data_IF_456524272424
#
_entry.id   IF_456524272424
#
_cell.length_a   1.000
_cell.length_b   1.000
_cell.length_c   1.000
_cell.angle_alpha   90.00
_cell.angle_beta   90.00
_cell.angle_gamma   90.00
#
_symmetry.space_group_name_H-M   'P 1'
#
loop_
_entity.id
_entity.type
_entity.pdbx_description
1 polymer ?
#
# COMPACT_ATOMS: atom_id res chain seq x y z
N UNK A 1 -12.12 -6.60 -3.37
CA UNK A 1 -12.49 -7.30 -2.03
C UNK A 1 -10.98 -6.75 -1.32
N UNK A 2 -9.81 -7.68 -1.84
CA UNK A 2 -8.95 -8.02 -0.99
C UNK A 2 -7.92 -6.23 -0.47
N UNK A 3 -7.68 -5.15 -1.49
CA UNK A 3 -7.51 -4.38 -1.14
C UNK A 3 -8.08 -3.32 -0.31
N UNK A 4 -9.13 -3.87 -0.08
CA UNK A 4 -10.49 -2.70 0.93
C UNK A 4 -10.15 -3.16 1.96
N UNK A 5 -9.83 -4.91 2.21
CA UNK A 5 -10.14 -5.38 3.53
C UNK A 5 -8.60 -4.59 4.20
N UNK A 6 -7.67 -5.08 2.88
CA UNK A 6 -6.00 -4.45 3.35
C UNK A 6 -5.72 -3.16 4.10
N UNK A 7 -6.33 -2.26 2.97
CA UNK A 7 -6.65 -0.93 3.54
C UNK A 7 -7.42 -0.33 5.08
N UNK A 8 -8.54 -0.88 4.87
CA UNK A 8 -9.03 -1.01 6.54
C UNK A 8 -8.48 -1.29 8.01
N UNK A 9 -7.46 -2.43 7.21
CA UNK A 9 -7.08 -3.26 8.59
C UNK A 9 -5.93 -2.49 8.85
N UNK A 10 -4.91 -1.54 7.64
CA UNK A 10 -3.62 -0.67 8.17
C UNK A 10 -4.44 0.36 9.00
N UNK A 11 -5.57 0.86 8.63
CA UNK A 11 -5.61 1.90 9.45
C UNK A 11 -6.29 2.21 10.73
N UNK A 12 -6.76 0.90 11.16
CA UNK A 12 -7.64 0.36 12.72
C UNK A 12 -5.51 0.03 13.01
N UNK A 13 -4.86 -0.31 12.14
CA UNK A 13 -3.95 -1.36 13.38
C UNK A 13 -2.58 -0.11 13.13
N UNK A 14 -2.61 0.71 12.57
CA UNK A 14 -1.92 2.27 12.52
C UNK A 14 -2.26 3.81 13.06
N UNK A 15 -3.55 3.63 12.63
CA UNK A 15 -4.25 4.73 13.07
C UNK A 15 -3.70 6.04 12.02
N UNK A 16 -3.29 5.41 10.76
CA UNK A 16 -3.09 6.29 9.26
C UNK A 16 -4.52 6.42 8.74
N UNK A 17 -4.51 7.05 8.17
CA UNK A 17 -4.95 7.46 6.56
C UNK A 17 -4.96 7.07 5.68
N UNK A 18 -5.01 5.58 5.17
CA UNK A 18 -4.70 4.55 3.55
C UNK A 18 -5.36 5.00 2.67
N UNK A 19 -5.20 5.63 2.02
CA UNK A 19 -5.87 6.01 0.37
C UNK A 19 -5.86 4.90 -0.25
N UNK A 20 -6.54 4.57 -1.43
CA UNK A 20 -6.68 3.41 -2.10
C UNK A 20 -5.45 4.00 -3.59
N UNK A 21 -4.36 3.94 -4.41
CA UNK A 21 -4.34 3.95 -5.33
C UNK A 21 -4.69 3.88 -6.62
N UNK A 22 -6.35 3.89 -6.84
CA UNK A 22 -6.51 3.05 -7.99
C UNK A 22 -6.41 3.97 -9.24
N UNK A 23 -5.91 3.18 -10.21
CA UNK A 23 -5.83 3.55 -11.93
C UNK A 23 -5.84 3.21 -12.89
N UNK A 24 -6.51 1.84 -12.63
CA UNK A 24 -6.32 0.99 -13.90
C UNK A 24 -4.99 0.66 -14.28
N UNK A 25 -4.18 1.60 -14.16
CA UNK A 25 -2.56 1.48 -14.59
C UNK A 25 -2.22 -0.47 -14.73
N UNK A 26 -2.61 -1.10 -13.56
CA UNK A 26 -1.79 -2.27 -13.26
C UNK A 26 0.17 -1.94 -12.37
N UNK A 27 0.00 -0.71 -12.83
CA UNK A 27 1.72 -0.43 -12.22
C UNK A 27 1.78 0.12 -11.24
N UNK A 28 1.04 0.46 -10.38
CA UNK A 28 0.96 1.50 -8.82
C UNK A 28 1.12 0.11 -8.13
N UNK A 29 0.80 0.47 -6.51
CA UNK A 29 1.14 0.33 -5.17
C UNK A 29 -0.41 0.16 -5.05
N UNK A 30 -1.28 -0.21 -3.94
CA UNK A 30 -2.43 -0.99 -4.03
C UNK A 30 -2.76 0.54 -3.20
N UNK A 31 -2.49 1.19 -2.10
CA UNK A 31 -2.34 2.17 -0.81
C UNK A 31 -1.42 2.84 -1.02
N UNK A 32 -1.30 4.44 -0.38
CA UNK A 32 -0.69 4.98 0.32
C UNK A 32 -1.25 5.72 1.68
N UNK A 33 -0.32 6.06 3.07
CA UNK A 33 -0.96 6.89 4.00
C UNK A 33 0.20 7.77 3.86
N UNK A 34 0.09 9.39 4.78
CA UNK A 34 1.14 10.09 4.97
C UNK A 34 1.33 10.06 6.71
N UNK A 35 2.58 9.57 7.15
CA UNK A 35 2.52 9.58 8.56
C UNK A 35 3.38 10.76 9.03
N UNK A 36 3.01 12.10 10.10
CA UNK A 36 3.53 12.88 10.45
C UNK A 36 4.16 12.81 11.90
N UNK A 37 5.15 12.68 11.97
CA UNK A 37 5.89 12.23 12.94
C UNK A 37 6.76 13.58 13.72
N UNK A 38 6.23 14.75 14.32
CA UNK A 38 6.70 15.71 14.75
C UNK A 38 7.80 16.27 13.21
N UNK A 39 9.02 16.26 13.21
CA UNK A 39 9.37 16.99 11.77
C UNK A 39 9.86 15.67 11.34
N UNK A 40 9.34 14.28 11.38
CA UNK A 40 9.63 13.79 10.20
C UNK A 40 8.61 13.35 9.68
N UNK A 41 8.46 13.39 8.29
CA UNK A 41 7.72 12.65 7.26
C UNK A 41 7.77 11.55 6.98
N UNK A 42 6.82 11.01 7.25
CA UNK A 42 6.78 8.97 6.30
C UNK A 42 5.95 8.67 5.77
N UNK A 43 5.72 8.71 4.51
CA UNK A 43 4.88 8.51 2.91
C UNK A 43 5.11 6.64 3.27
N UNK A 44 3.99 5.87 3.89
CA UNK A 44 3.84 4.76 4.15
C UNK A 44 3.04 4.04 2.60
N UNK A 45 3.51 3.13 2.08
CA UNK A 45 3.10 2.42 0.87
C UNK A 45 2.98 1.20 1.01
N UNK A 46 1.60 0.92 0.73
CA UNK A 46 1.18 -0.39 0.67
C UNK A 46 0.56 -1.30 -0.48
N UNK A 47 0.78 -2.62 -0.47
CA UNK A 47 0.65 -3.53 -1.50
C UNK A 47 -0.06 -5.07 -0.83
N UNK A 48 -1.15 -5.26 -1.25
CA UNK A 48 -1.83 -5.90 -0.90
C UNK A 48 -2.01 -7.37 -2.03
N UNK A 49 -1.51 -8.53 -1.33
CA UNK A 49 -0.83 -9.63 -1.62
C UNK A 49 -2.20 -10.76 -1.24
N UNK A 50 -2.82 -11.99 -1.95
CA UNK A 50 -4.24 -12.32 -1.33
C UNK A 50 -3.57 -14.18 -2.01
N UNK A 51 -3.60 -15.13 -1.31
CA UNK A 51 -3.25 -16.66 -1.56
C UNK A 51 -4.88 -17.39 -1.13
N UNK A 52 -5.41 -18.24 -1.77
CA UNK A 52 -5.86 -19.40 -1.44
C UNK A 52 -5.70 -20.57 -0.38
N UNK A 53 -4.31 -20.25 -0.82
CA UNK A 53 -3.57 -21.32 -0.40
C UNK A 53 -2.73 -21.22 1.30
N UNK A 54 -3.76 -19.90 1.76
CA UNK A 54 -3.26 -19.75 2.85
C UNK A 54 -2.49 -18.20 3.45
N UNK A 55 -2.42 -17.77 4.45
CA UNK A 55 -1.74 -16.53 4.43
C UNK A 55 -0.15 -16.45 4.25
N UNK A 56 1.07 -17.22 4.50
CA UNK A 56 1.74 -17.68 4.64
C UNK A 56 1.99 -18.02 2.95
N UNK A 57 1.53 -18.16 1.84
CA UNK A 57 1.32 -18.74 0.43
C UNK A 57 1.15 -17.39 -0.02
N UNK A 58 0.46 -15.89 0.02
CA UNK A 58 0.41 -14.69 -0.36
C UNK A 58 2.20 -13.90 -0.52
N UNK A 59 2.36 -13.85 -2.14
CA UNK A 59 3.80 -13.20 -2.37
C UNK A 59 4.02 -11.92 -1.84
N UNK A 60 5.07 -11.68 -1.42
CA UNK A 60 5.27 -10.26 -1.16
C UNK A 60 5.54 -9.64 -2.23
N UNK A 61 5.65 -8.33 -2.69
CA UNK A 61 5.66 -7.56 -3.93
C UNK A 61 7.27 -7.55 -4.36
N UNK A 62 7.18 -7.31 -5.50
CA UNK A 62 8.67 -6.99 -5.95
C UNK A 62 9.20 -5.50 -5.93
N UNK A 63 10.31 -4.96 -6.12
CA UNK A 63 10.84 -3.73 -6.46
C UNK A 63 11.02 -2.64 -5.39
N UNK A 64 11.86 -2.13 -4.99
CA UNK A 64 11.73 -0.73 -4.14
C UNK A 64 10.18 -0.19 -3.90
N UNK A 65 9.49 -0.21 -2.92
CA UNK A 65 8.49 1.09 -2.59
C UNK A 65 8.13 2.27 -3.26
N UNK A 66 9.30 2.84 -2.65
CA UNK A 66 9.89 4.38 -3.47
C UNK A 66 10.03 4.70 -4.81
N UNK A 67 10.20 3.40 -5.99
CA UNK A 67 10.45 3.48 -6.91
C UNK A 67 9.21 3.19 -7.36
N UNK A 68 8.21 2.48 -7.13
CA UNK A 68 7.34 1.85 -7.38
C UNK A 68 6.13 3.15 -7.52
N UNK A 69 6.19 3.93 -5.67
CA UNK A 69 5.07 5.14 -6.17
C UNK A 69 5.37 6.20 -6.73
N UNK A 70 7.16 6.37 -6.86
CA UNK A 70 7.36 7.44 -7.94
C UNK A 70 7.59 7.65 -9.22
N UNK A 71 7.15 6.31 -9.90
CA UNK A 71 6.73 5.71 -11.30
C UNK A 71 5.62 6.01 -11.28
N UNK A 72 4.80 5.23 -10.50
CA UNK A 72 3.33 5.92 -10.16
C UNK A 72 3.01 7.43 -10.46
N UNK A 73 3.38 8.12 -9.95
CA UNK A 73 3.32 9.55 -9.42
C UNK A 73 3.76 9.90 -10.98
N UNK A 74 4.71 9.25 -11.68
CA UNK A 74 5.59 10.08 -12.97
C UNK A 74 4.04 9.60 -14.26
N UNK A 75 3.19 8.34 -14.25
CA UNK A 75 2.19 8.43 -15.41
C UNK A 75 0.97 8.98 -15.43
N UNK A 76 1.55 10.26 -14.91
CA UNK A 76 -0.14 11.18 -14.11
C UNK A 76 -1.24 10.26 -14.27
N UNK A 77 -1.58 9.13 -13.92
CA UNK A 77 -2.93 8.86 -13.76
C UNK A 77 -3.69 8.72 -12.56
N UNK A 78 -3.04 8.73 -11.77
CA UNK A 78 -3.39 9.56 -10.03
C UNK A 78 -3.80 11.02 -10.22
N UNK A 79 -2.98 12.23 -10.72
CA UNK A 79 -3.50 13.45 -10.85
C UNK A 79 -4.48 13.82 -12.03
N UNK A 80 -4.94 12.77 -12.68
CA UNK A 80 -6.32 12.35 -13.04
C UNK A 80 -7.41 12.30 -12.39
N UNK A 81 -6.99 11.02 -11.27
CA UNK A 81 -7.92 10.38 -10.46
C UNK A 81 -8.21 11.07 -9.45
N UNK A 82 -7.42 11.51 -8.33
CA UNK A 82 -7.46 12.08 -7.51
C UNK A 82 -6.03 13.04 -7.58
N UNK A 83 -6.27 14.16 -8.10
CA UNK A 83 -4.93 15.35 -7.64
C UNK A 83 -5.00 15.62 -6.58
N UNK A 84 -5.42 15.94 -5.95
CA UNK A 84 -5.38 16.30 -4.12
C UNK A 84 -4.16 15.06 -3.71
N UNK A 85 -4.54 14.00 -3.25
CA UNK A 85 -3.90 12.78 -3.09
C UNK A 85 -2.53 12.87 -4.21
N UNK A 86 -2.50 13.21 -5.82
CA UNK A 86 -1.35 13.59 -6.23
C UNK A 86 -0.49 14.69 -5.93
N UNK A 87 -1.34 15.64 -5.37
CA UNK A 87 -0.30 16.93 -4.68
C UNK A 87 0.13 16.65 -3.58
N UNK A 88 -0.61 15.87 -2.73
CA UNK A 88 0.09 16.11 -1.23
C UNK A 88 0.84 15.27 -1.27
N UNK A 89 1.05 14.10 -1.80
CA UNK A 89 2.15 13.34 -2.25
C UNK A 89 3.38 13.44 -2.72
N UNK A 90 3.48 14.22 -4.16
CA UNK A 90 4.17 15.01 -4.82
C UNK A 90 5.20 16.03 -3.38
N UNK A 91 4.17 16.80 -2.63
CA UNK A 91 4.42 17.74 -1.70
C UNK A 91 5.45 17.24 -0.31
N UNK A 92 4.62 15.79 -0.12
CA UNK A 92 5.50 15.20 1.17
C UNK A 92 6.97 14.26 0.65
N UNK A 93 6.97 14.15 -0.52
CA UNK A 93 8.42 13.69 -0.91
C UNK A 93 9.18 14.49 -1.41
N UNK A 94 8.64 15.83 -1.58
CA UNK A 94 9.33 16.92 -2.04
C UNK A 94 10.36 17.34 -0.50
N UNK A 95 9.76 17.08 0.60
CA UNK A 95 10.15 17.44 1.74
C UNK A 95 11.40 16.90 2.45
N UNK A 96 12.56 17.45 2.82
CA UNK A 96 13.86 17.03 3.04
C UNK A 96 13.46 15.73 3.85
N UNK A 97 14.37 15.01 3.94
CA UNK A 97 13.65 13.68 5.23
C UNK A 97 13.05 13.00 5.24
N UNK A 98 12.42 13.33 3.85
CA UNK A 98 10.87 12.23 3.95
C UNK A 98 11.62 11.04 3.75
N UNK A 99 11.14 10.06 4.51
CA UNK A 99 11.11 8.78 4.40
C UNK A 99 10.01 7.83 3.79
N UNK A 100 9.94 6.85 2.57
CA UNK A 100 9.18 6.00 1.88
C UNK A 100 9.48 4.88 3.29
N UNK A 101 8.48 4.25 3.58
CA UNK A 101 8.25 2.72 3.81
C UNK A 101 7.57 2.15 3.17
N UNK A 102 7.53 1.00 3.06
CA UNK A 102 6.89 -0.37 2.02
C UNK A 102 6.04 -1.12 3.50
N UNK A 103 5.19 -1.77 3.42
CA UNK A 103 3.78 -2.55 4.11
C UNK A 103 3.48 -3.70 2.85
N UNK A 104 3.60 -4.79 2.80
CA UNK A 104 2.54 -5.55 2.42
C UNK A 104 1.98 -6.09 3.44
N UNK A 105 0.14 -6.32 2.65
CA UNK A 105 -0.87 -6.79 3.61
C UNK A 105 -1.35 -8.26 2.85
N UNK A 106 -0.79 -9.41 3.54
CA UNK A 106 -0.75 -10.51 2.88
C UNK A 106 -2.21 -11.21 3.51
N UNK A 107 -3.22 -11.89 2.45
CA UNK A 107 -4.52 -11.69 2.79
C UNK A 107 -4.56 -13.39 2.79
N UNK A 108 -4.69 -14.11 3.40
CA UNK A 108 -4.99 -16.27 3.60
C UNK A 108 -6.48 -15.86 3.25
N UNK A 109 -7.48 -16.26 2.09
CA UNK A 109 -8.94 -16.73 1.63
C UNK A 109 -8.42 -18.59 2.38
N UNK A 110 -9.63 -18.52 2.53
CA UNK A 110 -10.34 -20.16 2.26
C UNK A 110 -10.19 -20.38 1.07
N UNK A 111 -9.89 -21.54 0.66
CA UNK A 111 -10.29 -22.11 -0.61
C UNK A 111 -11.69 -22.30 -1.19
N UNK A 112 -12.67 -22.43 -2.19
CA UNK A 112 -13.95 -22.22 -2.35
C UNK A 112 -14.65 -23.51 -1.45
N UNK A 113 -13.75 -24.39 -1.02
CA UNK A 113 -14.42 -25.66 -0.39
C UNK A 113 -14.08 -26.04 0.84
N UNK A 114 -13.45 -25.01 1.26
CA UNK A 114 -12.55 -24.97 2.81
C UNK A 114 -14.11 -24.33 3.99
N UNK A 115 -14.18 -24.03 5.01
CA UNK A 115 -14.84 -23.08 5.80
C UNK A 115 -13.80 -22.69 6.63
N UNK A 116 -13.79 -21.22 6.75
CA UNK A 116 -12.33 -20.61 7.60
C UNK A 116 -12.86 -19.17 7.38
N UNK A 117 -12.13 -18.48 8.20
CA UNK A 117 -11.85 -17.20 8.48
C UNK A 117 -10.97 -16.40 7.57
N UNK A 118 -10.87 -15.28 7.41
CA UNK A 118 -9.65 -14.90 6.01
C UNK A 118 -8.48 -14.20 7.60
N UNK A 119 -7.13 -15.12 7.15
CA UNK A 119 -6.13 -14.88 7.91
C UNK A 119 -5.47 -13.19 7.18
N UNK A 120 -5.08 -12.16 8.13
CA UNK A 120 -3.87 -11.21 7.60
C UNK A 120 -2.93 -11.25 7.93
N UNK A 121 -1.98 -11.01 7.73
CA UNK A 121 -0.80 -10.61 7.99
C UNK A 121 -0.21 -9.14 7.72
N UNK A 122 0.38 -8.60 8.25
CA UNK A 122 0.80 -7.26 7.81
C UNK A 122 2.50 -7.32 7.96
N UNK A 123 3.08 -7.18 6.91
CA UNK A 123 4.65 -7.25 7.27
C UNK A 123 5.54 -6.12 6.35
N UNK A 124 6.90 -5.79 6.48
CA UNK A 124 7.51 -5.23 5.75
C UNK A 124 7.94 -5.63 4.50
N UNK A 125 7.60 -4.33 3.78
CA UNK A 125 8.00 -4.41 2.18
C UNK A 125 9.25 -3.96 2.20
N UNK A 126 10.16 -4.65 2.06
CA UNK A 126 11.38 -4.44 2.03
C UNK A 126 11.97 -3.65 0.62
N UNK A 127 13.09 -2.84 0.54
CA UNK A 127 13.65 -2.16 -0.61
C UNK A 127 14.76 -3.52 -1.46
N UNK A 128 13.84 -4.28 -2.47
CA UNK A 128 14.90 -5.50 -3.08
C UNK A 128 14.09 -5.13 -4.02
#
# INVERSE_FOLDING_TARGET
MGEQLALQTLNEKTGLNFKPLQNSSNHGCDGCAVAINGDTITVVVMDAKSSVNGVNAARTPHGDPATRLRGWLADDSITESDPALAGALRSALGSDGVKVQGVTVKIGLPAPSKTGQAEIKVESWPKK
#
